data_IF_678893139487
#
_entry.id   IF_678893139487
#
_cell.length_a   1.000
_cell.length_b   1.000
_cell.length_c   1.000
_cell.angle_alpha   90.00
_cell.angle_beta   90.00
_cell.angle_gamma   90.00
#
_symmetry.space_group_name_H-M   'P 1'
#
loop_
_entity.id
_entity.type
_entity.pdbx_description
1 polymer ?
#
# COMPACT_ATOMS: atom_id res chain seq x y z
N UNK A 1 -21.04 5.34 17.88
CA UNK A 1 -19.43 5.93 17.83
C UNK A 1 -19.40 5.48 16.50
N UNK A 2 -18.52 6.58 15.56
CA UNK A 2 -18.42 6.06 13.82
C UNK A 2 -17.66 5.02 14.01
N UNK A 3 -17.43 4.40 13.49
CA UNK A 3 -16.28 2.95 13.73
C UNK A 3 -15.50 3.03 13.14
N UNK A 4 -15.04 4.15 11.72
CA UNK A 4 -13.97 4.38 11.03
C UNK A 4 -13.28 5.32 11.68
N UNK A 5 -13.93 6.47 12.84
CA UNK A 5 -12.96 7.06 13.58
C UNK A 5 -12.36 6.28 14.64
N UNK A 6 -12.79 5.59 14.99
CA UNK A 6 -12.56 4.78 16.00
C UNK A 6 -11.13 4.15 15.31
N UNK A 7 -11.63 3.01 14.56
CA UNK A 7 -10.37 2.68 13.18
C UNK A 7 -9.26 3.28 13.38
N UNK A 8 -9.38 4.52 12.94
CA UNK A 8 -8.47 5.86 12.78
C UNK A 8 -7.25 5.91 13.72
N UNK A 9 -8.33 6.42 14.62
CA UNK A 9 -7.73 6.75 16.13
C UNK A 9 -6.78 5.88 16.65
N UNK A 10 -6.97 4.49 16.79
CA UNK A 10 -6.87 3.31 16.99
C UNK A 10 -5.39 2.47 16.36
N UNK A 11 -5.74 2.66 14.59
CA UNK A 11 -4.80 2.41 13.95
C UNK A 11 -3.03 3.61 13.90
N UNK A 12 -3.51 4.89 14.60
CA UNK A 12 -2.64 5.97 14.37
C UNK A 12 -1.71 5.89 15.61
N UNK A 13 -2.36 5.33 16.40
CA UNK A 13 -1.58 4.96 17.92
C UNK A 13 -1.12 3.63 17.99
N UNK A 14 -0.50 2.56 16.83
CA UNK A 14 0.20 1.50 16.80
C UNK A 14 1.43 1.86 16.63
N UNK A 15 2.43 1.43 16.59
CA UNK A 15 3.95 1.36 17.07
C UNK A 15 4.00 0.14 15.85
N UNK A 16 4.13 0.47 14.25
CA UNK A 16 4.88 -0.32 13.40
C UNK A 16 6.31 -1.17 13.49
N UNK A 17 7.36 -1.07 14.54
CA UNK A 17 8.05 -1.66 15.17
C UNK A 17 7.72 -2.70 16.58
N UNK A 18 6.63 -2.48 16.84
CA UNK A 18 6.57 -3.36 18.30
C UNK A 18 6.45 -5.22 17.68
N UNK A 19 6.99 -5.96 18.62
CA UNK A 19 6.82 -6.67 18.27
C UNK A 19 5.54 -7.65 18.03
N UNK A 20 4.52 -7.25 18.73
CA UNK A 20 3.38 -7.77 18.94
C UNK A 20 2.13 -6.61 17.94
N UNK A 21 2.94 -5.78 17.10
CA UNK A 21 1.89 -5.12 16.13
C UNK A 21 1.18 -5.70 15.21
N UNK A 22 1.57 -6.97 14.36
CA UNK A 22 1.15 -7.40 13.70
C UNK A 22 -0.43 -8.15 14.04
N UNK A 23 -0.37 -8.49 15.76
CA UNK A 23 -1.17 -8.99 16.27
C UNK A 23 -2.20 -8.06 16.41
N UNK A 24 -2.08 -7.10 16.80
CA UNK A 24 -2.86 -5.72 17.26
C UNK A 24 -3.29 -5.31 15.99
N UNK A 25 -2.57 -5.09 14.94
CA UNK A 25 -3.68 -5.05 13.58
C UNK A 25 -4.41 -6.20 13.24
N UNK A 26 -4.49 -6.87 13.44
CA UNK A 26 -5.68 -8.18 13.34
C UNK A 26 -6.74 -8.21 14.43
N UNK A 27 -6.09 -7.70 15.13
CA UNK A 27 -7.59 -7.50 16.51
C UNK A 27 -8.11 -6.28 16.26
N UNK A 28 -7.36 -5.00 15.84
CA UNK A 28 -7.88 -4.06 15.50
C UNK A 28 -9.17 -4.03 14.16
N UNK A 29 -8.61 -4.94 13.18
CA UNK A 29 -9.14 -5.14 12.05
C UNK A 29 -10.70 -6.22 12.63
N UNK A 30 -10.51 -6.80 12.69
CA UNK A 30 -11.74 -7.34 13.89
C UNK A 30 -12.50 -7.09 14.34
N UNK A 31 -12.32 -6.58 15.23
CA UNK A 31 -12.97 -5.53 16.11
C UNK A 31 -14.05 -3.96 15.09
N UNK A 32 -13.39 -4.47 13.90
CA UNK A 32 -14.12 -3.33 13.06
C UNK A 32 -15.60 -4.42 12.14
N UNK A 33 -16.34 -3.92 12.44
CA UNK A 33 -17.91 -5.04 12.20
C UNK A 33 -17.63 -5.03 10.30
N UNK A 34 -18.17 -6.11 9.85
CA UNK A 34 -17.70 -6.37 8.24
C UNK A 34 -18.60 -5.65 7.02
N UNK A 35 -19.79 -5.42 7.66
CA UNK A 35 -20.69 -4.26 7.23
C UNK A 35 -19.80 -2.72 6.98
N UNK A 36 -19.05 -2.61 7.94
CA UNK A 36 -18.68 -1.55 8.47
C UNK A 36 -16.40 -1.04 7.40
N UNK A 37 -16.52 -2.47 7.19
CA UNK A 37 -15.30 -2.96 6.34
C UNK A 37 -15.26 -2.16 4.89
N UNK A 38 -15.63 -1.24 4.70
CA UNK A 38 -15.49 -0.34 3.30
C UNK A 38 -14.63 1.05 3.38
N UNK A 39 -15.10 1.72 1.91
CA UNK A 39 -13.91 2.59 1.58
C UNK A 39 -13.93 3.52 2.31
N UNK A 40 -14.32 3.90 3.73
CA UNK A 40 -14.03 4.83 5.04
C UNK A 40 -12.93 4.41 5.24
N UNK A 41 -12.53 3.06 5.24
CA UNK A 41 -10.90 2.65 6.07
C UNK A 41 -9.69 2.64 5.12
N UNK A 42 -9.98 3.42 4.01
CA UNK A 42 -8.86 3.59 3.06
C UNK A 42 -7.74 4.78 3.26
N UNK A 43 -8.55 5.51 3.60
CA UNK A 43 -8.02 6.89 3.61
C UNK A 43 -7.04 7.29 4.91
N UNK A 44 -7.59 6.14 6.49
CA UNK A 44 -6.78 5.94 7.68
C UNK A 44 -5.55 5.33 7.08
N UNK A 45 -5.57 3.84 6.60
CA UNK A 45 -4.60 2.94 6.02
C UNK A 45 -3.42 3.83 5.07
N UNK A 46 -3.62 4.53 4.28
CA UNK A 46 -2.64 5.32 3.57
C UNK A 46 -2.07 6.31 4.25
N UNK A 47 -2.73 7.03 5.22
CA UNK A 47 -2.26 7.93 6.62
C UNK A 47 -1.41 7.29 7.21
N UNK A 48 -1.35 6.00 7.67
CA UNK A 48 -0.23 5.35 8.58
C UNK A 48 0.66 4.65 7.31
N UNK A 49 0.63 4.07 6.30
CA UNK A 49 1.58 3.86 5.72
C UNK A 49 2.66 5.06 5.08
N UNK A 50 1.85 6.16 4.70
CA UNK A 50 2.74 7.41 4.54
C UNK A 50 3.41 8.49 6.12
N UNK A 51 2.73 7.82 7.25
CA UNK A 51 3.69 8.21 8.32
C UNK A 51 4.80 7.34 8.75
N UNK A 52 4.82 6.09 7.98
CA UNK A 52 5.60 5.26 8.16
C UNK A 52 6.25 4.46 6.65
N UNK A 53 7.05 5.40 6.21
CA UNK A 53 7.32 4.75 4.63
C UNK A 53 8.08 3.76 4.57
N UNK A 54 8.93 3.31 5.44
CA UNK A 54 9.64 2.43 5.55
C UNK A 54 9.61 0.91 6.04
N UNK A 55 8.54 0.82 6.95
CA UNK A 55 8.19 -0.24 8.13
C UNK A 55 7.88 -1.04 6.97
N UNK A 56 7.90 -2.11 7.32
CA UNK A 56 7.16 -3.85 6.62
C UNK A 56 5.55 -3.53 7.54
N UNK A 57 4.78 -3.47 7.11
CA UNK A 57 3.46 -3.63 7.70
C UNK A 57 3.05 -5.44 7.55
N UNK A 58 3.50 -6.01 7.36
CA UNK A 58 3.74 -7.59 6.41
C UNK A 58 3.29 -7.22 5.42
N UNK A 59 4.46 -8.08 4.87
CA UNK A 59 4.20 -8.67 3.54
C UNK A 59 3.62 -10.34 2.86
N UNK A 60 2.40 -10.37 2.99
CA UNK A 60 1.36 -9.58 2.52
C UNK A 60 0.90 -9.44 4.14
N UNK A 61 0.56 -8.14 4.86
CA UNK A 61 0.18 -8.05 5.80
C UNK A 61 -1.57 -7.45 5.98
N UNK A 62 -2.25 -7.70 7.12
CA UNK A 62 -3.82 -7.71 7.26
C UNK A 62 -4.34 -6.17 7.06
N UNK A 63 -3.68 -5.40 6.93
CA UNK A 63 -3.88 -4.09 6.40
C UNK A 63 -4.03 -4.09 4.77
N UNK A 64 -2.66 -4.76 4.33
CA UNK A 64 -3.10 -4.76 2.39
C UNK A 64 -4.01 -5.61 2.10
N UNK A 65 -4.36 -6.79 3.01
CA UNK A 65 -5.50 -7.44 2.79
C UNK A 65 -6.90 -6.70 2.49
N UNK A 66 -6.92 -5.76 3.91
CA UNK A 66 -8.26 -4.98 3.76
C UNK A 66 -8.17 -4.24 2.72
N UNK A 67 -7.69 -3.57 2.37
CA UNK A 67 -7.49 -2.75 1.39
C UNK A 67 -7.52 -3.49 -0.08
N UNK A 68 -7.03 -4.58 -0.28
CA UNK A 68 -6.74 -5.59 -1.14
C UNK A 68 -8.66 -5.74 -1.23
N UNK A 69 -9.42 -5.89 -0.28
CA UNK A 69 -10.69 -6.16 -0.68
C UNK A 69 -11.62 -5.03 -0.60
N UNK A 70 -11.13 -3.87 -1.21
CA UNK A 70 -11.81 -2.20 -1.58
C UNK A 70 -11.47 -2.21 -2.84
N UNK A 71 -10.66 -3.00 -3.78
CA UNK A 71 -10.38 -2.83 -5.09
C UNK A 71 -11.77 -3.16 -5.84
N UNK A 72 -12.18 -1.85 -6.63
CA UNK A 72 -11.39 -1.15 -7.09
C UNK A 72 -10.84 0.68 -6.51
N UNK A 73 -12.06 0.64 -5.39
CA UNK A 73 -12.15 1.83 -5.03
C UNK A 73 -10.27 2.81 -3.83
N UNK A 74 -10.17 1.67 -4.01
CA UNK A 74 -8.21 2.27 -2.73
C UNK A 74 -7.16 2.87 -4.47
N UNK A 75 -7.02 2.42 -5.59
CA UNK A 75 -6.61 3.01 -6.83
C UNK A 75 -6.40 3.98 -6.32
N UNK A 76 -7.08 5.16 -6.70
CA UNK A 76 -6.88 5.92 -6.95
C UNK A 76 -6.10 7.31 -5.67
N UNK A 77 -6.37 6.59 -4.33
CA UNK A 77 -6.09 6.80 -3.41
C UNK A 77 -4.24 6.46 -3.14
N UNK A 78 -4.35 5.24 -3.81
CA UNK A 78 -2.59 4.57 -3.82
C UNK A 78 -1.55 5.43 -4.71
N UNK A 79 -2.29 5.74 -5.93
CA UNK A 79 -1.82 6.45 -6.95
C UNK A 79 -0.84 7.90 -6.45
N UNK A 80 -2.34 8.48 -5.77
CA UNK A 80 -1.88 9.79 -4.89
C UNK A 80 -0.90 9.74 -3.76
N UNK A 81 -0.60 8.73 -3.00
CA UNK A 81 0.27 8.21 -2.26
C UNK A 81 1.54 8.19 -2.41
N UNK A 82 1.94 6.97 -3.71
CA UNK A 82 2.79 7.38 -4.62
C UNK A 82 3.65 8.45 -5.15
N UNK A 83 2.77 9.43 -5.46
CA UNK A 83 3.33 10.90 -5.40
C UNK A 83 3.71 11.96 -4.56
N UNK A 84 2.63 11.67 -3.75
CA UNK A 84 2.96 12.43 -1.88
C UNK A 84 4.20 12.10 -1.55
N UNK A 85 4.05 10.58 -0.71
CA UNK A 85 4.81 10.16 0.22
C UNK A 85 4.91 8.67 0.06
N UNK A 86 5.47 7.83 -0.84
CA UNK A 86 5.78 7.01 -1.32
C UNK A 86 6.41 6.17 0.08
N UNK A 87 5.34 5.05 0.05
CA UNK A 87 5.52 3.79 1.12
C UNK A 87 6.12 2.39 0.78
N UNK A 88 6.84 2.00 1.51
CA UNK A 88 7.38 0.29 1.09
C UNK A 88 6.20 -0.38 0.97
N UNK A 89 4.92 -0.11 1.31
CA UNK A 89 4.07 -0.87 1.50
C UNK A 89 2.76 -0.50 0.06
N UNK A 90 2.63 1.38 -0.25
CA UNK A 90 2.05 1.61 -1.62
C UNK A 90 2.69 0.82 -2.54
N UNK A 91 4.46 0.69 -3.11
CA UNK A 91 5.06 0.17 -3.68
C UNK A 91 5.26 -0.95 -4.30
N UNK A 92 4.62 -2.06 -2.75
CA UNK A 92 3.97 -2.85 -2.95
C UNK A 92 2.59 -3.92 -3.56
N UNK A 93 2.15 -3.10 -2.83
CA UNK A 93 0.37 -3.23 -3.72
C UNK A 93 0.25 -2.63 -4.90
N UNK A 94 1.19 -1.74 -5.45
CA UNK A 94 1.17 -1.11 -7.04
C UNK A 94 1.72 -2.78 -7.67
N UNK A 95 2.75 -3.01 -7.46
CA UNK A 95 3.49 -3.81 -7.99
C UNK A 95 2.34 -5.55 -7.81
N UNK A 96 1.61 -5.62 -7.09
CA UNK A 96 1.07 -7.04 -6.89
C UNK A 96 -0.25 -6.66 -7.60
N UNK A 97 -0.84 -5.33 -8.12
CA UNK A 97 -1.45 -4.89 -8.59
C UNK A 97 -1.23 -5.41 -10.29
N UNK A 98 0.02 -5.43 -10.57
CA UNK A 98 0.68 -4.71 -11.87
C UNK A 98 1.15 -6.34 -12.08
N UNK A 99 1.09 -7.49 -11.32
CA UNK A 99 0.96 -9.10 -10.99
C UNK A 99 -0.64 -9.50 -11.85
N UNK A 100 -1.56 -8.76 -11.39
CA UNK A 100 -2.53 -9.38 -11.51
C UNK A 100 -2.92 -9.88 -13.24
N UNK A 101 -4.28 -9.59 -13.78
CA UNK A 101 -4.50 -9.09 -14.68
C UNK A 101 -5.03 -7.63 -15.44
N UNK A 102 -4.13 -7.25 -15.91
CA UNK A 102 -4.43 -5.50 -16.19
C UNK A 102 -4.75 -5.34 -17.60
N UNK A 103 -5.23 -4.46 -18.28
CA UNK A 103 -5.31 -4.01 -19.73
C UNK A 103 -3.91 -3.66 -19.89
N UNK A 104 -3.45 -3.44 -21.18
CA UNK A 104 -2.22 -2.49 -21.65
C UNK A 104 -2.23 -0.87 -21.06
N UNK A 105 -3.44 -0.29 -20.86
CA UNK A 105 -3.59 1.01 -20.35
C UNK A 105 -3.42 1.41 -18.94
N UNK A 106 -3.88 0.53 -18.06
CA UNK A 106 -3.75 0.33 -16.64
C UNK A 106 -2.18 -0.08 -16.36
N UNK A 107 -2.12 -1.45 -17.09
CA UNK A 107 -0.35 -1.34 -16.64
C UNK A 107 0.74 -0.41 -16.80
N UNK A 108 0.40 0.19 -18.33
CA UNK A 108 1.02 1.27 -18.26
C UNK A 108 1.07 2.48 -16.97
N UNK A 109 -0.73 3.34 -16.77
CA UNK A 109 -0.52 3.66 -15.48
C UNK A 109 0.18 3.42 -14.44
N UNK A 110 0.17 2.19 -14.01
CA UNK A 110 0.89 1.76 -12.76
C UNK A 110 2.60 1.50 -13.09
N UNK A 111 2.89 1.43 -14.14
CA UNK A 111 4.42 1.60 -14.30
C UNK A 111 4.93 2.83 -14.36
N UNK A 112 4.33 4.00 -14.94
CA UNK A 112 4.61 5.01 -15.46
C UNK A 112 4.71 6.14 -13.71
N UNK A 113 3.37 5.69 -12.52
CA UNK A 113 3.37 5.90 -11.60
C UNK A 113 4.77 5.09 -10.68
N UNK A 114 5.44 4.11 -10.77
CA UNK A 114 6.55 3.85 -10.10
C UNK A 114 7.63 4.26 -10.67
N UNK A 115 7.70 4.90 -11.79
CA UNK A 115 8.58 5.09 -12.66
C UNK A 115 9.08 6.65 -12.42
N UNK A 116 8.01 7.48 -12.13
CA UNK A 116 7.50 8.67 -11.38
C UNK A 116 8.60 8.85 -10.18
N UNK A 117 7.36 7.69 -8.95
CA UNK A 117 8.08 7.90 -7.63
C UNK A 117 9.25 7.34 -7.41
N UNK A 118 10.13 6.65 -8.44
CA UNK A 118 11.79 6.27 -8.47
C UNK A 118 12.39 7.86 -9.13
N UNK A 119 11.68 8.69 -9.42
CA UNK A 119 12.57 10.35 -9.60
C UNK A 119 12.28 11.13 -8.57
N UNK A 120 11.46 10.84 -7.52
CA UNK A 120 11.33 11.59 -6.68
C UNK A 120 12.64 12.31 -6.02
N UNK A 121 12.50 13.59 -5.47
CA UNK A 121 13.92 13.74 -5.19
C UNK A 121 13.06 13.76 -3.52
N UNK A 122 14.95 13.29 -2.84
CA UNK A 122 14.64 12.58 -1.22
C UNK A 122 14.33 11.31 -1.56
N UNK A 123 13.78 10.37 -1.98
CA UNK A 123 12.88 9.12 -2.07
C UNK A 123 14.08 8.16 -1.19
N UNK A 124 13.96 7.94 -0.40
CA UNK A 124 14.91 6.73 0.41
C UNK A 124 15.37 5.90 -0.19
N UNK A 125 16.82 5.42 -0.35
CA UNK A 125 17.71 4.31 -1.07
C UNK A 125 16.77 3.21 -1.25
N UNK A 126 16.71 2.72 0.17
CA UNK A 126 15.76 1.16 0.26
C UNK A 126 14.30 1.38 -0.61
N UNK A 127 13.79 2.55 -1.00
CA UNK A 127 12.35 2.55 -1.66
C UNK A 127 12.57 2.52 -3.03
N UNK A 128 13.54 3.08 -3.17
CA UNK A 128 14.26 3.43 -4.58
C UNK A 128 14.80 2.20 -4.74
N UNK A 129 15.33 1.40 -4.44
CA UNK A 129 15.96 0.62 -4.42
C UNK A 129 14.92 -0.87 -4.92
N UNK A 130 14.10 -0.83 -4.02
CA UNK A 130 12.62 -1.91 -4.09
C UNK A 130 12.13 -1.27 -5.36
N UNK A 131 11.98 -0.38 -5.99
CA UNK A 131 11.19 0.44 -7.31
C UNK A 131 12.04 -0.43 -8.82
N UNK A 132 13.39 -0.16 -8.15
CA UNK A 132 14.29 -0.57 -9.54
C UNK A 132 14.06 -2.06 -9.95
N UNK A 133 14.47 -3.00 -8.60
CA UNK A 133 14.16 -4.18 -8.42
C UNK A 133 13.14 -4.99 -9.67
N UNK A 134 12.03 -3.74 -8.89
CA UNK A 134 10.24 -4.69 -9.91
C UNK A 134 10.46 -4.08 -10.92
N UNK A 135 11.10 -2.89 -11.06
CA UNK A 135 11.18 -2.60 -13.11
C UNK A 135 12.39 -3.27 -14.00
N UNK A 136 13.32 -4.09 -13.10
CA UNK A 136 13.69 -4.53 -13.83
C UNK A 136 13.47 -6.42 -14.14
N UNK A 137 12.76 -6.84 -12.80
CA UNK A 137 12.13 -7.94 -12.87
C UNK A 137 11.33 -7.98 -14.13
N UNK A 138 9.99 -6.99 -14.20
CA UNK A 138 9.69 -6.82 -15.38
C UNK A 138 10.05 -6.55 -16.69
N UNK A 139 11.24 -5.49 -16.97
CA UNK A 139 12.00 -5.91 -17.95
C UNK A 139 12.54 -7.20 -18.58
N UNK A 140 12.80 -8.05 -17.88
CA UNK A 140 12.98 -9.65 -17.96
C UNK A 140 11.92 -10.37 -18.48
N UNK A 141 10.96 -10.32 -17.78
CA UNK A 141 9.68 -11.06 -17.96
C UNK A 141 9.18 -10.46 -19.59
N UNK A 142 9.36 -9.36 -19.75
CA UNK A 142 8.68 -8.75 -21.05
C UNK A 142 10.13 -8.81 -22.15
N UNK A 143 11.02 -9.46 -21.98
CA UNK A 143 12.09 -9.80 -23.38
C UNK A 143 12.23 -11.05 -23.28
N UNK A 144 11.56 -12.11 -22.32
CA UNK A 144 11.36 -13.48 -22.34
C UNK A 144 9.62 -14.10 -22.67
N UNK A 145 8.96 -12.94 -23.15
CA UNK A 145 7.63 -13.37 -23.72
C UNK A 145 7.39 -12.95 -25.43
#
# INVERSE_FOLDING_TARGET
>A
MNSHKEFEKQLLRLDPTAADFLLRVDELVEAVPEFDRNDGLIEPIFTFFEAHPLEDMGAPGTLVHLTEGLYPSYVERLLDSLRAQPSYNAILMANRILNGRLSTEERSKYMSALVETANTPNLPRSLRDLIHRFLERRRKLDADS
#
